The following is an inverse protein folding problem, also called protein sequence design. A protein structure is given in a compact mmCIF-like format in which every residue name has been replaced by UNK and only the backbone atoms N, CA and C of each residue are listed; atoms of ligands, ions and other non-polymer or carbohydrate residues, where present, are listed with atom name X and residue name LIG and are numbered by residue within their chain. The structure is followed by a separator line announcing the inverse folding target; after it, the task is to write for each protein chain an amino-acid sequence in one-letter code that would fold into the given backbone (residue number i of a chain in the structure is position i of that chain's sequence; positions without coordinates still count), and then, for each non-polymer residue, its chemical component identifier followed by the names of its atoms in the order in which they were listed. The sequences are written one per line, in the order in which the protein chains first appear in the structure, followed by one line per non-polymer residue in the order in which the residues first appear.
data_IF_644951315686
#
_entry.id   IF_644951315686
#
_cell.length_a   1.000
_cell.length_b   1.000
_cell.length_c   1.000
_cell.angle_alpha   90.00
_cell.angle_beta   90.00
_cell.angle_gamma   90.00
#
_symmetry.space_group_name_H-M   'P 1'
#
loop_
_entity.id
_entity.type
_entity.pdbx_description
1 polymer ?
#
# COMPACT_ATOMS: atom_id res chain seq x y z
N UNK A 1 14.03 3.74 7.46
CA UNK A 1 13.62 4.15 5.64
C UNK A 1 12.68 3.02 5.64
N UNK A 2 11.87 3.94 4.32
CA UNK A 2 10.47 3.34 3.77
C UNK A 2 10.82 1.85 3.33
N UNK A 3 10.57 0.80 4.11
CA UNK A 3 10.69 -0.75 3.44
C UNK A 3 9.87 -0.97 2.17
N UNK A 4 10.32 -1.10 0.45
CA UNK A 4 9.90 -1.14 -0.20
C UNK A 4 9.69 -2.76 -0.28
N UNK A 5 7.67 -2.77 -0.22
CA UNK A 5 6.88 -3.84 -0.58
C UNK A 5 7.11 -4.32 -2.05
N UNK A 6 7.23 -5.24 -2.33
CA UNK A 6 7.63 -5.80 -3.54
C UNK A 6 5.89 -6.68 -4.12
N UNK A 7 4.95 -6.73 -3.55
CA UNK A 7 3.85 -7.00 -3.45
C UNK A 7 2.75 -6.43 -2.86
N UNK A 8 1.40 -7.04 -3.65
CA UNK A 8 0.15 -6.36 -3.03
C UNK A 8 -0.27 -6.97 -1.94
N UNK A 9 -0.48 -6.61 -0.55
CA UNK A 9 -1.05 -7.14 0.41
C UNK A 9 -2.24 -8.15 0.13
N UNK A 10 -3.17 -7.43 -0.44
CA UNK A 10 -4.15 -7.94 -0.69
C UNK A 10 -4.57 -9.06 -1.44
N UNK A 11 -4.08 -9.18 -2.90
CA UNK A 11 -3.86 -9.56 -4.12
C UNK A 11 -3.04 -10.51 -4.55
N UNK A 12 -1.49 -10.20 -4.20
CA UNK A 12 0.15 -10.82 -4.67
C UNK A 12 0.11 -10.11 -5.61
N UNK A 13 0.05 -9.15 -6.59
CA UNK A 13 0.39 -8.68 -7.77
C UNK A 13 1.56 -8.11 -7.41
N UNK A 14 2.72 -8.17 -8.41
CA UNK A 14 4.01 -7.92 -8.28
C UNK A 14 3.96 -6.31 -8.36
N UNK A 15 4.52 -5.42 -7.48
CA UNK A 15 4.67 -4.06 -7.09
C UNK A 15 6.00 -3.73 -7.46
N UNK A 16 7.21 -4.25 -8.15
CA UNK A 16 8.22 -3.71 -8.05
C UNK A 16 8.74 -1.88 -8.30
N UNK A 17 10.22 -1.97 -7.45
CA UNK A 17 10.55 -0.56 -7.00
C UNK A 17 9.76 0.85 -7.74
N UNK A 18 9.92 0.41 -9.40
CA UNK A 18 9.55 0.92 -10.09
C UNK A 18 7.78 1.24 -10.44
N UNK A 19 6.90 0.39 -9.89
CA UNK A 19 5.87 0.18 -10.04
C UNK A 19 4.73 1.76 -10.03
N UNK A 20 3.89 1.70 -11.51
CA UNK A 20 3.54 2.74 -10.92
C UNK A 20 1.93 2.64 -10.28
N UNK A 21 1.71 1.39 -10.00
CA UNK A 21 0.39 0.80 -9.20
C UNK A 21 0.54 1.04 -7.71
N UNK A 22 1.75 1.18 -7.47
CA UNK A 22 2.24 0.43 -5.77
C UNK A 22 1.30 1.62 -4.84
N UNK A 23 0.63 1.53 -4.09
CA UNK A 23 -0.02 2.49 -3.44
C UNK A 23 0.65 1.81 -2.09
N UNK A 24 0.49 3.55 -0.96
CA UNK A 24 0.99 3.41 0.31
C UNK A 24 0.69 3.92 1.61
N UNK A 25 0.12 3.89 2.45
CA UNK A 25 -0.13 4.55 3.70
C UNK A 25 0.64 4.70 4.75
N UNK A 26 0.47 5.72 5.58
CA UNK A 26 1.96 6.57 6.38
C UNK A 26 2.10 5.28 7.29
N UNK A 27 1.90 4.08 7.37
CA UNK A 27 2.25 2.52 8.13
C UNK A 27 2.84 1.96 7.16
N UNK A 28 2.91 2.17 5.96
CA UNK A 28 4.14 1.24 4.40
C UNK A 28 3.08 -0.20 4.59
N UNK A 29 1.82 -0.25 4.37
CA UNK A 29 0.93 -0.62 4.12
C UNK A 29 0.85 -0.43 2.57
N UNK A 30 1.14 -1.69 1.37
CA UNK A 30 1.39 -1.49 0.42
C UNK A 30 0.49 -2.60 -0.25
N UNK A 31 -0.42 -1.69 -1.48
CA UNK A 31 -1.55 -2.17 -2.08
C UNK A 31 -1.47 -1.86 -3.67
N UNK A 32 -2.22 -2.60 -4.61
CA UNK A 32 -2.04 -2.13 -6.01
C UNK A 32 -3.24 -0.92 -5.96
N UNK A 33 -2.90 -0.34 -6.75
CA UNK A 33 -4.20 1.00 -7.28
C UNK A 33 -5.66 0.43 -7.25
N UNK A 34 -5.72 -0.65 -8.16
CA UNK A 34 -7.13 -1.63 -8.22
C UNK A 34 -7.43 -1.76 -7.08
N UNK A 35 -6.85 -2.35 -5.79
CA UNK A 35 -7.35 -2.91 -5.07
C UNK A 35 -7.39 -1.60 -3.67
N UNK A 36 -7.15 -0.69 -3.90
CA UNK A 36 -7.21 0.27 -3.64
C UNK A 36 -8.36 1.53 -4.00
N UNK A 37 -8.61 1.57 -5.26
CA UNK A 37 -10.10 1.74 -5.95
C UNK A 37 -11.04 1.06 -5.74
N UNK A 38 -11.05 -0.06 -5.88
CA UNK A 38 -12.00 -1.01 -5.70
C UNK A 38 -12.49 -1.89 -5.03
N UNK A 39 -11.44 -2.05 -3.81
CA UNK A 39 -11.58 -3.07 -2.94
C UNK A 39 -11.61 -2.08 -1.28
N UNK A 40 -10.29 -1.29 -1.08
CA UNK A 40 -10.40 -1.05 0.02
C UNK A 40 -10.93 1.02 0.16
N UNK A 41 -11.89 1.39 -0.98
CA UNK A 41 -11.71 2.63 -1.73
C UNK A 41 -11.32 3.85 -0.27
N UNK A 42 -10.15 3.51 -0.93
CA UNK A 42 -8.75 4.50 -0.22
C UNK A 42 -8.95 4.47 1.17
N UNK A 43 -9.14 3.59 1.66
CA UNK A 43 -9.18 3.21 3.57
C UNK A 43 -8.22 2.10 3.98
N UNK A 44 -7.56 2.13 4.66
CA UNK A 44 -6.32 1.68 4.40
C UNK A 44 -7.15 0.48 5.84
N UNK A 45 -7.44 -0.96 5.71
CA UNK A 45 -7.54 -1.77 6.48
C UNK A 45 -6.69 -1.82 7.73
N UNK A 46 -5.36 -1.32 7.86
CA UNK A 46 -4.86 -1.68 8.93
C UNK A 46 -4.46 0.08 10.13
N UNK A 47 -4.99 0.93 9.14
CA UNK A 47 -4.90 2.40 9.93
C UNK A 47 -6.03 3.35 9.97
N UNK A 48 -7.27 3.06 8.66
CA UNK A 48 -8.37 3.93 8.90
C UNK A 48 -7.81 5.07 7.61
N UNK A 49 -6.60 5.35 7.22
CA UNK A 49 -6.23 6.43 6.55
C UNK A 49 -6.53 6.37 4.99
N UNK A 50 -5.88 7.13 3.98
CA UNK A 50 -5.72 7.10 3.08
C UNK A 50 -4.51 6.45 2.56
N UNK A 51 -4.42 6.14 1.11
CA UNK A 51 -3.39 5.90 0.32
C UNK A 51 -2.31 7.09 -0.68
N UNK A 52 -1.08 7.32 -1.25
CA UNK A 52 -0.30 7.46 -1.80
C UNK A 52 0.23 6.93 -2.57
N UNK A 53 0.85 7.16 -4.02
CA UNK A 53 1.57 6.84 -4.75
C UNK A 53 2.82 6.44 -4.23
N UNK A 54 3.32 5.12 -3.86
CA UNK A 54 4.50 4.74 -3.61
C UNK A 54 5.66 5.29 -4.28
N UNK A 55 6.48 6.39 -3.63
CA UNK A 55 7.92 6.62 -4.20
C UNK A 55 9.10 5.70 -4.49
N UNK A 56 9.18 5.89 -6.05
CA UNK A 56 10.49 4.48 -6.12
C UNK A 56 11.81 5.32 -5.53
N UNK A 57 12.42 4.39 -5.26
CA UNK A 57 13.54 4.22 -4.90
C UNK A 57 14.71 4.51 -5.90
N UNK A 58 15.74 5.31 -5.59
CA UNK A 58 16.55 5.77 -7.17
C UNK A 58 17.86 4.06 -7.07
N UNK A 59 17.64 3.89 -8.49
CA UNK A 59 18.70 2.86 -8.54
C UNK A 59 20.27 2.50 -7.85
N UNK A 60 20.49 3.69 -7.50
CA UNK A 60 21.85 3.95 -6.84
C UNK A 60 21.81 3.26 -5.38
N UNK A 61 21.09 3.81 -4.57
CA UNK A 61 20.33 3.36 -3.26
C UNK A 61 19.54 2.05 -3.26
N UNK A 62 19.47 1.49 -4.38
CA UNK A 62 19.13 -0.21 -4.13
C UNK A 62 19.78 -1.22 -3.55
N UNK A 63 21.36 -0.48 -3.63
CA UNK A 63 22.09 -1.38 -3.39
C UNK A 63 22.76 -1.43 -1.77
N UNK A 64 21.96 0.21 -1.60
CA UNK A 64 22.53 0.09 0.37
C UNK A 64 21.28 -0.23 1.14
N UNK A 65 20.31 -0.18 -0.10
CA UNK A 65 19.05 -0.56 1.02
C UNK A 65 18.56 -1.07 -0.42
N UNK A 66 18.20 -2.61 -0.14
CA UNK A 66 17.70 -3.32 -1.15
C UNK A 66 15.91 -2.96 -0.59
N UNK A 67 15.65 -3.43 -1.44
CA UNK A 67 13.43 -4.03 -1.15
C UNK A 67 13.56 -5.35 -0.42
N UNK A 68 12.71 -4.99 -0.07
CA UNK A 68 11.80 -6.42 0.91
C UNK A 68 12.01 -7.47 0.31
N UNK A 69 12.67 -8.39 0.85
CA UNK A 69 12.86 -9.73 0.46
C UNK A 69 11.36 -10.92 0.74
N UNK A 70 10.84 -10.17 1.87
CA UNK A 70 10.07 -11.49 2.51
C UNK A 70 8.61 -10.74 1.46
N UNK A 71 7.99 -11.82 1.16
CA UNK A 71 6.44 -11.52 0.70
C UNK A 71 5.05 -11.39 2.08
N UNK A 72 4.28 -10.27 1.98
CA UNK A 72 3.58 -9.89 2.56
C UNK A 72 2.36 -10.15 2.13
N UNK A 73 1.65 -10.94 2.22
CA UNK A 73 0.07 -11.56 1.66
C UNK A 73 -0.59 -11.51 3.49
N UNK A 74 -1.62 -10.98 3.09
CA UNK A 74 -2.66 -10.78 4.39
C UNK A 74 -4.05 -10.35 3.57
N UNK A 75 -4.60 -11.12 2.63
CA UNK A 75 -5.99 -10.74 2.33
C UNK A 75 -7.05 -10.43 2.94
N UNK A 76 -7.32 -9.54 2.57
CA UNK A 76 -8.15 -8.01 3.32
C UNK A 76 -9.47 -8.86 3.28
N UNK A 77 -10.21 -9.81 4.30
CA UNK A 77 -11.48 -10.42 4.55
C UNK A 77 -12.45 -9.52 5.52
N UNK A 78 -11.98 -8.14 5.54
CA UNK A 78 -12.67 -7.52 6.51
C UNK A 78 -11.92 -6.04 6.83
N UNK A 79 -12.34 -5.19 6.72
CA UNK A 79 -11.70 -4.10 6.98
C UNK A 79 -12.91 -2.99 7.77
N UNK A 80 -12.22 -3.13 9.06
CA UNK A 80 -13.11 -2.65 10.26
C UNK A 80 -13.21 -0.65 10.11
N UNK A 81 -12.34 -0.28 9.45
CA UNK A 81 -12.97 0.93 8.99
C UNK A 81 -13.33 1.41 8.22
N UNK A 82 -13.99 0.49 7.47
CA UNK A 82 -14.46 0.86 5.51
C UNK A 82 -15.76 1.81 5.84
N UNK A 83 -16.77 1.31 6.71
CA UNK A 83 -18.05 1.47 6.04
C UNK A 83 -18.02 3.31 6.83
N UNK A 84 -17.01 3.51 8.32
CA UNK A 84 -16.53 4.74 9.06
C UNK A 84 -16.41 5.48 7.87
N UNK A 85 -15.07 5.55 7.11
CA UNK A 85 -14.12 6.54 6.33
C UNK A 85 -13.99 6.48 4.74
N UNK A 86 -14.58 5.53 3.84
CA UNK A 86 -15.00 5.37 2.72
C UNK A 86 -15.71 6.96 2.17
N UNK A 87 -16.23 7.40 2.54
CA UNK A 87 -16.90 8.99 2.08
C UNK A 87 -16.46 10.03 2.73
N UNK A 88 -15.25 9.98 3.31
CA UNK A 88 -14.63 10.75 4.41
C UNK A 88 -13.52 11.23 3.69
N UNK A 89 -12.78 12.29 3.30
CA UNK A 89 -11.37 12.96 2.85
C UNK A 89 -10.74 12.14 3.93
N UNK A 90 -9.31 11.56 3.47
CA UNK A 90 -8.32 11.17 4.38
C UNK A 90 -7.64 12.21 5.40
N UNK A 91 -7.62 13.22 4.92
CA UNK A 91 -7.32 14.13 6.19
C UNK A 91 -8.12 14.62 7.09
N UNK A 92 -9.57 14.20 7.18
CA UNK A 92 -10.65 14.83 8.15
C UNK A 92 -11.07 13.45 8.56
N UNK A 93 -10.23 11.74 9.04
CA UNK A 93 -10.62 11.02 9.17
C UNK A 93 -10.25 10.59 10.51
#
# INVERSE_FOLDING_TARGET
MLEIRTTCENCEKPLPNDSIEAMICTYECTFCKDCVDNILFNVCPNCGGGFEKRPTRPKAELKKHPVKKALVYKPVIKNPFLDQYKDTDPRER
#
